data_IF_652131378069
#
_entry.id   IF_652131378069
#
_cell.length_a   1.000
_cell.length_b   1.000
_cell.length_c   1.000
_cell.angle_alpha   90.00
_cell.angle_beta   90.00
_cell.angle_gamma   90.00
#
_symmetry.space_group_name_H-M   'P 1'
#
loop_
_entity.id
_entity.type
_entity.pdbx_description
1 polymer ?
#
# COMPACT_ATOMS: atom_id res chain seq x y z
N UNK A 1 19.55 -5.78 -0.80
CA UNK A 1 17.96 -6.46 -0.46
C UNK A 1 16.74 -5.73 -1.20
N UNK A 2 15.54 -6.40 -1.07
CA UNK A 2 14.42 -5.57 -1.62
C UNK A 2 14.06 -5.27 -0.93
N UNK A 3 13.57 -3.65 -0.93
CA UNK A 3 12.32 -3.47 0.55
C UNK A 3 10.87 -2.31 0.05
N UNK A 4 10.05 -3.37 0.73
CA UNK A 4 8.84 -2.53 0.05
C UNK A 4 8.23 -1.63 1.28
N UNK A 5 7.83 -0.26 0.66
CA UNK A 5 7.23 1.06 1.37
C UNK A 5 6.00 0.64 1.11
N UNK A 6 5.03 0.70 1.69
CA UNK A 6 3.40 0.66 1.51
C UNK A 6 3.21 1.64 2.30
N UNK A 7 2.18 2.77 1.16
CA UNK A 7 1.56 3.79 1.32
C UNK A 7 0.22 3.37 1.36
N UNK A 8 -0.78 3.46 2.53
CA UNK A 8 -1.98 3.48 2.60
C UNK A 8 -2.70 4.84 2.83
N UNK A 9 -2.43 5.64 2.69
CA UNK A 9 -2.83 6.94 3.41
C UNK A 9 -2.78 7.87 1.94
N UNK A 10 -3.96 8.54 0.82
CA UNK A 10 -3.39 9.09 0.40
C UNK A 10 -3.89 11.00 0.63
N UNK A 11 -4.32 10.77 1.65
CA UNK A 11 -4.65 12.37 2.55
C UNK A 11 -3.65 13.07 2.46
N UNK A 12 -3.84 14.49 1.60
CA UNK A 12 -2.82 15.40 1.62
C UNK A 12 -2.30 16.09 2.69
N UNK A 13 -1.23 16.88 3.10
CA UNK A 13 -1.30 16.89 4.57
C UNK A 13 -1.19 16.34 5.76
N UNK A 14 -1.58 14.38 5.73
CA UNK A 14 -1.02 13.82 6.40
C UNK A 14 -0.15 13.80 7.74
N UNK A 15 -0.16 13.68 8.93
CA UNK A 15 1.24 13.63 9.76
C UNK A 15 1.48 12.07 9.15
N UNK A 16 1.13 11.31 8.79
CA UNK A 16 1.63 9.73 8.54
C UNK A 16 2.12 9.81 7.85
N UNK A 17 1.83 10.31 6.29
CA UNK A 17 2.18 11.11 5.14
C UNK A 17 3.79 11.90 5.17
N UNK A 18 3.72 12.46 5.77
CA UNK A 18 5.19 13.32 6.03
C UNK A 18 6.35 12.53 7.28
N UNK A 19 5.56 11.52 7.74
CA UNK A 19 6.52 10.47 8.46
C UNK A 19 7.23 9.83 7.79
N UNK A 20 6.24 9.05 6.77
CA UNK A 20 6.57 8.20 5.77
C UNK A 20 7.58 8.77 4.70
N UNK A 21 7.41 9.60 4.09
CA UNK A 21 8.37 10.54 3.21
C UNK A 21 9.61 10.76 3.85
N UNK A 22 9.70 11.37 4.94
CA UNK A 22 11.05 11.67 5.89
C UNK A 22 11.70 10.25 5.94
N UNK A 23 11.07 8.75 6.28
CA UNK A 23 11.64 7.74 6.70
C UNK A 23 12.48 6.97 5.52
N UNK A 24 11.31 7.07 4.39
CA UNK A 24 12.01 6.75 3.37
C UNK A 24 12.69 7.51 2.90
N UNK A 25 13.51 8.58 2.60
CA UNK A 25 14.01 9.57 2.19
C UNK A 25 15.19 8.51 3.67
N UNK A 26 15.26 9.04 4.63
CA UNK A 26 16.84 8.44 5.23
C UNK A 26 16.98 6.98 5.07
N UNK A 27 15.95 5.68 4.63
CA UNK A 27 16.44 4.87 4.49
C UNK A 27 17.10 4.64 3.24
N UNK A 28 16.45 5.22 2.16
CA UNK A 28 17.51 5.49 0.78
C UNK A 28 18.36 5.86 0.65
N UNK A 29 18.58 7.02 1.72
CA UNK A 29 20.13 7.32 2.35
C UNK A 29 21.16 6.30 2.71
N UNK A 30 20.97 5.65 3.54
CA UNK A 30 21.19 4.90 5.13
C UNK A 30 21.58 3.67 4.28
N UNK A 31 20.68 3.19 2.80
CA UNK A 31 21.06 1.49 2.64
C UNK A 31 20.86 2.58 0.79
N UNK A 32 21.95 3.02 0.47
CA UNK A 32 21.75 3.27 -1.18
C UNK A 32 22.16 1.86 -2.10
N UNK A 33 22.42 0.73 -1.67
CA UNK A 33 22.57 -0.47 -2.33
C UNK A 33 21.46 -0.90 -2.25
N UNK A 34 20.10 -0.99 -1.34
CA UNK A 34 18.71 -1.34 -1.40
C UNK A 34 18.15 -1.35 -2.17
N UNK A 35 17.26 -2.07 -3.35
CA UNK A 35 16.27 -1.83 -4.48
C UNK A 35 15.13 -1.30 -3.46
N UNK A 36 14.45 -0.08 -3.44
CA UNK A 36 13.76 0.21 -3.01
C UNK A 36 12.01 0.25 -3.78
N UNK A 37 10.89 -0.33 -3.52
CA UNK A 37 9.57 -0.11 -4.50
C UNK A 37 8.62 -0.14 -3.48
N UNK A 38 7.93 1.34 -3.58
CA UNK A 38 7.36 2.41 -3.16
C UNK A 38 5.47 1.72 -3.93
N UNK A 39 4.75 0.70 -3.00
CA UNK A 39 3.49 0.01 -3.11
C UNK A 39 2.00 1.02 -2.47
N UNK A 40 1.48 1.98 -3.24
CA UNK A 40 0.61 2.97 -2.71
C UNK A 40 -0.67 2.09 -2.82
N UNK A 41 -1.42 1.81 -2.51
CA UNK A 41 -2.34 0.93 -2.28
C UNK A 41 -3.96 1.82 -2.63
N UNK A 42 -3.91 3.14 -2.43
CA UNK A 42 -5.21 3.69 -3.23
C UNK A 42 -4.51 4.05 -4.56
N UNK A 43 -3.58 3.92 -5.63
CA UNK A 43 -3.65 4.13 -6.87
C UNK A 43 -3.25 2.45 -7.23
N UNK A 44 -3.23 1.35 -6.52
CA UNK A 44 -3.35 0.41 -6.93
C UNK A 44 -4.79 -0.46 -7.45
N UNK A 45 -4.33 -1.24 -7.88
CA UNK A 45 -5.16 -2.30 -8.43
C UNK A 45 -5.45 -3.82 -6.89
N UNK A 46 -6.61 -3.39 -5.83
CA UNK A 46 -6.13 -4.50 -4.97
C UNK A 46 -7.83 -4.96 -5.12
N UNK A 47 -8.38 -6.18 -4.85
CA UNK A 47 -9.23 -6.65 -5.24
C UNK A 47 -9.76 -6.92 -3.51
N UNK A 48 -11.10 -6.90 -3.14
CA UNK A 48 -11.49 -7.17 -1.34
C UNK A 48 -11.50 -8.25 -1.77
N UNK A 49 -11.64 -9.66 -1.21
CA UNK A 49 -12.00 -10.57 -0.75
C UNK A 49 -13.19 -11.63 -0.86
N UNK A 50 -14.56 -10.00 -0.42
CA UNK A 50 -15.89 -10.53 -0.87
C UNK A 50 -16.00 -10.07 -2.13
N UNK A 51 -15.62 -9.97 -2.97
CA UNK A 51 -16.00 -10.05 -4.39
C UNK A 51 -15.29 -11.32 -4.81
N UNK A 52 -14.49 -12.03 -4.43
CA UNK A 52 -14.23 -13.20 -4.73
C UNK A 52 -15.01 -14.48 -4.55
N UNK A 53 -16.04 -14.45 -3.66
CA UNK A 53 -16.84 -15.03 -3.10
C UNK A 53 -18.23 -15.51 -3.97
N UNK A 54 -18.11 -16.38 -4.81
CA UNK A 54 -20.20 -16.16 -5.27
C UNK A 54 -20.79 -15.88 -4.32
N UNK A 55 -21.92 -14.50 -5.05
CA UNK A 55 -22.68 -14.62 -4.25
C UNK A 55 -23.56 -15.93 -4.55
N UNK A 56 -23.78 -16.66 -3.08
CA UNK A 56 -24.65 -17.92 -3.05
C UNK A 56 -26.16 -17.16 -3.36
N UNK A 57 -26.45 -18.03 -4.54
CA UNK A 57 -27.95 -17.57 -5.42
C UNK A 57 -28.73 -17.56 -4.19
N UNK A 58 -29.95 -16.86 -4.27
CA UNK A 58 -31.27 -16.87 -2.77
C UNK A 58 -32.23 -18.12 -3.33
N UNK A 59 -31.90 -18.63 -2.14
CA UNK A 59 -33.05 -19.94 -2.02
C UNK A 59 -34.08 -19.49 -2.31
N UNK A 60 -34.47 -20.60 -3.47
CA UNK A 60 -35.99 -20.49 -4.00
C UNK A 60 -36.84 -20.34 -2.97
N UNK A 61 -38.19 -19.78 -2.45
CA UNK A 61 -39.18 -19.15 -1.81
C UNK A 61 -40.42 -20.30 -2.33
#
# INVERSE_FOLDING_TARGET
MTTFFVKANNRQGSVTGKLYDAFLESYKTSHPNDSVIELDLYNSQINCLLNIFPKKSPIPT
#
